data_IF_239401365416
#
_entry.id   IF_239401365416
#
_cell.length_a   1.000
_cell.length_b   1.000
_cell.length_c   1.000
_cell.angle_alpha   90.00
_cell.angle_beta   90.00
_cell.angle_gamma   90.00
#
_symmetry.space_group_name_H-M   'P 1'
#
loop_
_entity.id
_entity.type
_entity.pdbx_description
1 polymer ?
#
# COMPACT_ATOMS: atom_id res chain seq x y z
N UNK A 1 11.49 6.28 -5.82
CA UNK A 1 12.38 4.49 -5.84
C UNK A 1 13.85 4.99 -5.81
N UNK A 2 14.34 4.55 -4.94
CA UNK A 2 16.07 3.92 -5.42
C UNK A 2 16.25 2.84 -5.85
N UNK A 3 16.37 2.62 -6.97
CA UNK A 3 16.30 1.50 -7.68
C UNK A 3 16.90 -0.05 -6.76
N UNK A 4 18.07 0.70 -5.79
CA UNK A 4 19.17 -0.57 -4.96
C UNK A 4 18.23 -1.11 -4.08
N UNK A 5 17.33 -0.42 -3.57
CA UNK A 5 16.47 -1.30 -2.08
C UNK A 5 15.82 -1.97 -3.18
N UNK A 6 14.59 -1.79 -3.51
CA UNK A 6 13.95 -2.72 -4.25
C UNK A 6 14.23 -3.76 -4.80
N UNK A 7 15.82 -3.70 -5.73
CA UNK A 7 16.76 -4.91 -5.57
C UNK A 7 16.87 -5.48 -4.64
N UNK A 8 17.33 -4.98 -3.65
CA UNK A 8 18.02 -5.99 -2.84
C UNK A 8 16.93 -6.53 -1.68
N UNK A 9 15.75 -6.26 -1.68
CA UNK A 9 14.18 -7.27 -1.14
C UNK A 9 14.19 -7.99 -2.11
N UNK A 10 14.14 -7.80 -3.62
CA UNK A 10 13.89 -8.77 -4.23
C UNK A 10 15.16 -10.10 -4.20
N UNK A 11 16.58 -10.05 -3.83
CA UNK A 11 17.24 -10.60 -4.16
C UNK A 11 17.49 -11.63 -3.03
N UNK A 12 16.64 -11.21 -1.45
CA UNK A 12 16.70 -11.34 -0.21
C UNK A 12 15.04 -12.12 -0.26
N UNK A 13 14.25 -12.43 -1.12
CA UNK A 13 13.42 -13.06 -1.21
C UNK A 13 13.67 -14.63 -1.79
N UNK A 14 14.51 -13.90 -3.17
CA UNK A 14 14.62 -15.08 -4.24
C UNK A 14 15.70 -16.11 -3.60
N UNK A 15 16.46 -15.69 -2.31
CA UNK A 15 17.18 -16.46 -1.22
C UNK A 15 16.40 -17.49 -0.07
N UNK A 16 15.26 -17.38 0.22
CA UNK A 16 14.86 -17.87 0.41
C UNK A 16 13.70 -19.10 0.28
N UNK A 17 14.49 -20.51 1.42
CA UNK A 17 13.64 -21.57 0.87
C UNK A 17 12.27 -21.76 0.46
N UNK A 18 11.93 -22.56 -0.26
CA UNK A 18 10.15 -22.25 -0.19
C UNK A 18 9.37 -23.39 0.72
N UNK A 19 9.77 -23.51 1.76
CA UNK A 19 8.97 -24.80 2.33
C UNK A 19 8.60 -24.72 3.67
N UNK A 20 7.74 -23.26 3.35
CA UNK A 20 6.73 -23.01 4.63
C UNK A 20 5.50 -23.76 4.38
N UNK A 21 4.76 -24.33 4.81
CA UNK A 21 3.40 -24.84 4.83
C UNK A 21 2.81 -24.00 6.21
N UNK A 22 2.70 -23.00 5.61
CA UNK A 22 1.71 -21.77 6.87
C UNK A 22 0.66 -23.16 7.33
N UNK A 23 0.34 -23.50 8.40
CA UNK A 23 -0.86 -24.35 8.80
C UNK A 23 -1.51 -22.51 9.02
N UNK A 24 -2.78 -22.80 8.52
CA UNK A 24 -2.94 -21.50 8.82
C UNK A 24 -4.22 -22.13 10.10
N UNK A 25 -3.46 -21.52 11.42
CA UNK A 25 -4.38 -21.83 12.21
C UNK A 25 -5.52 -20.69 12.58
N UNK A 26 -5.79 -19.56 11.92
CA UNK A 26 -6.88 -18.55 11.71
C UNK A 26 -6.77 -18.48 10.70
N UNK A 27 -8.19 -18.02 10.57
CA UNK A 27 -8.28 -17.19 9.14
C UNK A 27 -8.14 -16.33 8.81
N UNK A 28 -7.03 -15.41 9.20
CA UNK A 28 -6.87 -14.47 9.09
C UNK A 28 -6.08 -14.06 7.94
N UNK A 29 -6.17 -13.19 6.94
CA UNK A 29 -5.49 -13.11 5.50
C UNK A 29 -4.29 -12.76 5.95
N UNK A 30 -3.66 -13.69 5.21
CA UNK A 30 -1.97 -13.53 5.20
C UNK A 30 -1.21 -12.43 4.75
N UNK A 31 -1.16 -11.45 5.92
CA UNK A 31 -0.56 -10.31 5.77
C UNK A 31 0.99 -10.16 4.93
N UNK A 32 1.82 -11.08 5.13
CA UNK A 32 3.11 -11.01 4.62
C UNK A 32 3.30 -12.28 3.60
N UNK A 33 2.82 -13.22 3.35
CA UNK A 33 3.32 -13.97 2.20
C UNK A 33 4.18 -12.96 0.93
N UNK A 34 4.86 -12.66 0.74
CA UNK A 34 5.50 -12.41 -0.21
C UNK A 34 6.04 -13.62 -1.61
N UNK A 35 5.61 -13.74 -2.55
CA UNK A 35 6.03 -14.04 -3.59
C UNK A 35 6.53 -12.92 -4.91
N UNK A 36 7.30 -13.63 -5.45
CA UNK A 36 8.12 -13.40 -6.51
C UNK A 36 7.28 -12.05 -7.20
N UNK A 37 6.39 -11.90 -7.20
CA UNK A 37 5.20 -10.83 -8.20
C UNK A 37 4.95 -10.17 -6.72
N UNK A 38 5.23 -9.76 -5.64
CA UNK A 38 4.63 -9.26 -4.60
C UNK A 38 5.57 -7.75 -5.43
N UNK A 39 4.38 -6.67 -5.63
CA UNK A 39 4.97 -5.08 -5.58
C UNK A 39 4.52 -4.73 -3.59
N UNK A 40 5.93 -3.90 -3.85
CA UNK A 40 5.93 -3.43 -2.22
C UNK A 40 6.42 -2.10 -2.10
N UNK A 41 5.43 -1.12 -1.54
CA UNK A 41 5.63 0.27 -1.54
C UNK A 41 6.20 0.65 0.03
N UNK A 42 7.62 1.47 0.25
CA UNK A 42 8.04 1.83 1.56
C UNK A 42 8.18 3.34 1.31
N UNK A 43 7.78 4.09 2.71
CA UNK A 43 7.79 5.55 2.52
C UNK A 43 9.35 5.68 3.39
N UNK A 44 9.35 6.84 3.47
CA UNK A 44 11.45 7.26 4.42
C UNK A 44 10.89 7.22 5.30
N UNK A 45 10.23 6.50 6.73
CA UNK A 45 9.87 6.07 7.92
C UNK A 45 10.27 4.66 7.84
N UNK A 46 10.67 3.84 6.52
CA UNK A 46 10.93 2.61 6.28
C UNK A 46 9.57 1.80 6.64
N UNK A 47 8.26 1.81 6.75
CA UNK A 47 7.11 1.61 6.63
C UNK A 47 6.46 0.66 5.13
N UNK A 48 6.89 -0.54 5.32
CA UNK A 48 6.75 -1.21 3.87
C UNK A 48 5.01 -1.69 3.97
N UNK A 49 4.70 -1.80 3.12
CA UNK A 49 2.71 -2.45 2.63
C UNK A 49 3.46 -2.62 1.11
N UNK A 50 2.21 -4.08 1.02
CA UNK A 50 2.21 -4.92 -0.04
C UNK A 50 0.73 -4.28 -0.61
N UNK A 51 1.37 -3.93 -1.93
CA UNK A 51 0.14 -3.47 -3.04
C UNK A 51 -0.25 -4.41 -4.28
N UNK A 52 -1.74 -4.92 -4.38
CA UNK A 52 -2.19 -5.43 -5.03
C UNK A 52 -3.01 -4.21 -6.19
N UNK A 53 -2.61 -4.30 -7.62
CA UNK A 53 -3.05 -3.63 -8.89
C UNK A 53 -4.34 -4.43 -8.90
N UNK A 54 -4.82 -5.41 -8.59
CA UNK A 54 -6.04 -6.24 -8.95
C UNK A 54 -6.72 -5.31 -8.05
N UNK A 55 -6.78 -5.05 -7.33
CA UNK A 55 -7.86 -4.01 -6.08
C UNK A 55 -8.46 -2.81 -6.92
N UNK A 56 -7.34 -2.14 -7.90
CA UNK A 56 -8.38 -1.36 -8.98
C UNK A 56 -9.69 -1.60 -9.68
N UNK A 57 -9.53 -2.99 -9.86
CA UNK A 57 -11.23 -3.39 -10.27
C UNK A 57 -12.66 -3.67 -8.94
N UNK A 58 -12.23 -2.92 -7.97
CA UNK A 58 -12.86 -2.61 -6.72
C UNK A 58 -13.65 -0.85 -7.19
N UNK A 59 -12.86 -0.24 -7.68
CA UNK A 59 -13.25 1.24 -7.95
C UNK A 59 -14.04 1.07 -8.82
N UNK A 60 -15.09 2.16 -8.42
CA UNK A 60 -15.87 2.51 -9.67
C UNK A 60 -15.49 3.51 -10.91
N UNK A 61 -15.94 3.94 -12.28
CA UNK A 61 -14.96 4.63 -13.18
C UNK A 61 -15.23 5.63 -12.21
N UNK A 62 -16.48 6.12 -11.92
CA UNK A 62 -16.66 7.73 -10.94
C UNK A 62 -15.90 7.85 -10.12
N UNK A 63 -15.36 6.83 -9.28
CA UNK A 63 -14.24 6.79 -8.58
C UNK A 63 -12.61 7.19 -8.68
N UNK A 64 -12.72 6.59 -9.85
CA UNK A 64 -11.29 6.03 -10.71
C UNK A 64 -11.08 7.79 -11.12
N UNK A 65 -12.23 8.41 -12.01
CA UNK A 65 -12.32 9.74 -11.96
C UNK A 65 -12.10 10.87 -11.21
N UNK A 66 -12.90 10.84 -10.04
CA UNK A 66 -12.87 11.74 -8.94
C UNK A 66 -11.13 11.81 -8.24
N UNK A 67 -10.94 10.00 -7.85
CA UNK A 67 -9.39 9.98 -7.69
C UNK A 67 -8.32 10.68 -8.26
N UNK A 68 -8.63 10.73 -9.57
CA UNK A 68 -7.46 11.11 -10.89
C UNK A 68 -7.37 11.94 -10.78
N UNK A 69 -8.65 13.20 -11.01
CA UNK A 69 -8.79 14.34 -11.12
C UNK A 69 -7.89 15.64 -9.68
N UNK A 70 -7.71 14.95 -8.69
CA UNK A 70 -8.22 16.10 -7.63
C UNK A 70 -6.61 14.88 -6.55
N UNK A 71 -6.44 13.68 -6.28
CA UNK A 71 -5.74 13.21 -5.05
C UNK A 71 -4.40 12.50 -5.55
N UNK A 72 -4.74 12.18 -6.47
CA UNK A 72 -2.99 11.49 -7.44
C UNK A 72 -1.88 12.43 -7.41
N UNK A 73 -0.66 12.09 -7.13
CA UNK A 73 0.15 12.64 -7.20
C UNK A 73 1.30 12.65 -8.40
N UNK A 74 2.25 12.58 -8.89
CA UNK A 74 2.93 12.98 -10.18
C UNK A 74 3.64 11.62 -10.13
N UNK A 75 2.57 10.44 -11.63
CA UNK A 75 2.93 9.49 -11.81
C UNK A 75 2.43 8.51 -10.38
N UNK A 76 1.36 8.88 -10.10
CA UNK A 76 1.07 7.91 -8.39
C UNK A 76 -0.17 6.92 -8.89
N UNK A 77 -0.48 6.01 -9.15
CA UNK A 77 -1.93 5.16 -9.33
C UNK A 77 -2.39 5.28 -8.21
N UNK A 78 -3.39 4.42 -8.23
CA UNK A 78 -4.56 4.23 -7.36
C UNK A 78 -4.02 4.43 -5.83
N UNK A 79 -3.56 2.36 -6.19
CA UNK A 79 -3.36 1.78 -4.88
C UNK A 79 -1.77 2.53 -4.42
N UNK A 80 -1.10 2.71 -5.25
CA UNK A 80 0.14 3.90 -4.77
C UNK A 80 -0.31 4.99 -3.86
N UNK A 81 -1.73 5.70 -3.86
CA UNK A 81 -2.21 7.02 -3.15
C UNK A 81 -2.78 5.78 -1.63
N UNK A 82 -3.21 4.95 -1.67
CA UNK A 82 -3.83 4.46 -0.64
C UNK A 82 -2.45 4.09 -0.17
N UNK A 83 -1.22 3.15 -0.32
CA UNK A 83 0.03 2.54 0.32
C UNK A 83 0.33 3.79 0.68
N UNK A 84 0.70 5.03 -0.06
CA UNK A 84 1.01 6.19 0.61
C UNK A 84 0.38 6.66 2.41
N UNK A 85 -1.15 6.95 1.90
CA UNK A 85 -1.54 7.32 2.90
C UNK A 85 -1.77 6.72 4.24
N UNK A 86 -1.69 4.91 3.58
CA UNK A 86 -1.55 3.80 4.97
C UNK A 86 -0.07 3.75 5.62
N UNK A 87 0.60 3.64 4.58
CA UNK A 87 2.44 3.78 5.36
C UNK A 87 2.71 5.02 6.22
N UNK A 88 1.60 6.47 6.33
CA UNK A 88 2.25 7.64 6.09
C UNK A 88 1.76 7.75 8.40
N UNK A 89 0.49 6.98 8.21
CA UNK A 89 -0.47 7.00 9.66
C UNK A 89 -0.07 5.72 10.46
N UNK A 90 0.46 4.84 9.69
CA UNK A 90 1.04 3.79 10.81
C UNK A 90 1.83 3.79 11.52
N UNK A 91 2.06 2.87 12.65
CA UNK A 91 3.02 2.71 13.28
C UNK A 91 4.28 1.96 13.27
N UNK A 92 4.07 0.62 12.30
CA UNK A 92 4.69 0.03 12.02
C UNK A 92 4.07 -1.04 10.57
N UNK A 93 4.91 -1.75 9.93
CA UNK A 93 4.36 -2.08 8.63
C UNK A 93 3.12 -3.31 9.07
N UNK A 94 2.71 -3.67 10.06
CA UNK A 94 1.42 -4.63 10.43
C UNK A 94 0.55 -3.88 10.38
N UNK A 95 0.36 -2.40 11.01
CA UNK A 95 -0.10 -1.37 10.94
C UNK A 95 -0.34 -1.07 9.58
N UNK A 96 0.18 -0.71 8.67
CA UNK A 96 0.52 -0.03 7.64
C UNK A 96 -0.60 -0.72 6.69
N UNK A 97 -0.02 -2.16 6.53
CA UNK A 97 -0.92 -3.33 5.63
C UNK A 97 -2.33 -3.19 6.04
N UNK A 98 -2.75 -3.13 7.32
CA UNK A 98 -4.10 -3.75 7.87
C UNK A 98 -5.42 -2.37 7.14
N UNK A 99 -4.40 -1.06 7.26
CA UNK A 99 -4.81 -0.06 7.32
C UNK A 99 -5.20 0.18 5.51
N UNK A 100 -3.92 -0.23 4.90
CA UNK A 100 -3.72 -0.34 3.39
C UNK A 100 -5.09 -1.73 2.53
N UNK A 101 -5.46 -2.60 3.40
CA UNK A 101 -6.38 -3.25 2.82
C UNK A 101 -7.49 -2.64 3.39
N UNK A 102 -7.94 -2.25 4.50
CA UNK A 102 -9.14 -2.03 4.84
C UNK A 102 -9.47 -0.48 3.30
N UNK A 103 -8.26 0.34 3.27
CA UNK A 103 -8.93 1.21 2.15
C UNK A 103 -8.87 1.14 0.63
N UNK A 104 -8.09 -0.25 0.55
CA UNK A 104 -7.86 -0.97 -0.86
C UNK A 104 -9.38 -1.57 -1.09
N UNK A 105 -9.83 -2.22 -0.14
CA UNK A 105 -10.93 -3.34 -0.13
C UNK A 105 -12.33 -2.48 -0.05
N UNK A 106 -12.05 -1.21 0.38
CA UNK A 106 -12.85 0.18 0.10
C UNK A 106 -14.16 0.08 1.71
N UNK A 107 -13.61 -1.00 2.49
CA UNK A 107 -14.55 -0.91 3.47
C UNK A 107 -14.47 0.48 4.20
N UNK A 108 -13.46 1.39 4.34
CA UNK A 108 -13.40 2.95 4.43
C UNK A 108 -12.62 3.48 3.45
N UNK A 109 -12.93 5.16 3.41
CA UNK A 109 -12.01 5.69 2.75
C UNK A 109 -11.43 6.78 3.61
N UNK A 110 -10.21 7.35 3.61
CA UNK A 110 -9.55 8.83 3.61
C UNK A 110 -10.22 9.81 3.57
N UNK A 111 -10.32 11.00 4.66
CA UNK A 111 -11.00 12.42 3.94
C UNK A 111 -9.83 13.15 3.03
N UNK A 112 -10.52 13.85 2.43
CA UNK A 112 -9.87 14.80 1.28
C UNK A 112 -8.60 15.25 1.90
N UNK A 113 -8.68 15.79 2.62
CA UNK A 113 -7.21 16.39 3.14
C UNK A 113 -5.80 15.23 3.42
N UNK A 114 -6.42 14.03 3.78
CA UNK A 114 -5.85 12.70 4.31
C UNK A 114 -5.58 12.66 2.83
N UNK A 115 -5.82 12.25 2.12
CA UNK A 115 -5.69 11.91 0.79
C UNK A 115 -4.84 12.65 -0.16
N UNK A 116 -5.35 13.71 0.22
CA UNK A 116 -4.56 14.71 -1.09
C UNK A 116 -2.75 15.17 -0.22
N UNK A 117 -2.87 15.39 1.15
CA UNK A 117 -1.74 15.84 1.89
C UNK A 117 -0.74 15.16 2.29
N UNK A 118 -1.36 13.72 3.17
CA UNK A 118 -0.57 12.47 3.69
C UNK A 118 0.30 11.87 3.06
N UNK A 119 1.72 12.02 3.72
CA UNK A 119 2.63 11.79 3.17
C UNK A 119 3.39 12.47 2.14
N UNK A 120 2.69 13.76 1.87
CA UNK A 120 3.34 15.11 0.73
C UNK A 120 3.64 16.30 1.60
N UNK A 121 4.23 17.26 0.80
CA UNK A 121 4.42 18.10 0.78
C UNK A 121 3.39 19.33 0.60
N UNK A 122 2.66 18.85 -0.28
CA UNK A 122 1.23 19.74 -0.67
C UNK A 122 0.73 20.59 0.31
N UNK A 123 0.47 20.35 1.67
CA UNK A 123 -0.12 20.85 2.69
C UNK A 123 -0.23 20.51 3.84
N UNK A 124 -1.07 20.70 4.76
CA UNK A 124 -1.75 20.20 6.32
C UNK A 124 -3.01 19.50 5.94
N UNK A 125 -3.01 18.11 6.29
CA UNK A 125 -3.82 16.68 6.41
C UNK A 125 -5.02 16.81 7.18
N UNK A 126 -5.57 18.37 7.13
CA UNK A 126 -6.61 18.69 8.35
C UNK A 126 -7.82 19.51 7.59
N UNK A 127 -8.93 18.95 7.90
CA UNK A 127 -10.26 19.76 7.87
C UNK A 127 -10.88 20.45 8.55
#
# INVERSE_FOLDING_TARGET
MNKNLSLAIEEAVRNLPSNHEIQDLDKRPDLFSLSQETELFQNDRGITVKISRSKDSNLTNFGKATLSDRYLGLNESFQDLFARVASTYADNNLHGQRIYNYISDLWFMPATPILSNGGTKRGLPIS
#
